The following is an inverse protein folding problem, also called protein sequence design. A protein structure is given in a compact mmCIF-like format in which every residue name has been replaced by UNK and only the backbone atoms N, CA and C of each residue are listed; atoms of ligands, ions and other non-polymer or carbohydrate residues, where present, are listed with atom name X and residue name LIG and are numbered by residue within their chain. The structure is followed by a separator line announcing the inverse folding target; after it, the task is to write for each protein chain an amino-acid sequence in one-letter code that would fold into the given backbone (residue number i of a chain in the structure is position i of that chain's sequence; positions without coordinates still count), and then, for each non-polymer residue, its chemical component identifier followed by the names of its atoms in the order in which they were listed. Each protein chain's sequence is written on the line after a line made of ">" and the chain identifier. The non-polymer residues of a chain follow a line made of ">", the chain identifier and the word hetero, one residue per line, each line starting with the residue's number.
data_IF_534718786795
#
_entry.id   IF_534718786795
#
_cell.length_a   1.000
_cell.length_b   1.000
_cell.length_c   1.000
_cell.angle_alpha   90.00
_cell.angle_beta   90.00
_cell.angle_gamma   90.00
#
_symmetry.space_group_name_H-M   'P 1'
#
loop_
_entity.id
_entity.type
_entity.pdbx_description
1 polymer ?
#
# COMPACT_ATOMS: atom_id res chain seq x y z
N UNK A 1 -8.63 -22.94 6.86
CA UNK A 1 -7.23 -22.99 7.79
C UNK A 1 -6.84 -21.76 8.63
N UNK A 2 -6.39 -22.42 9.85
CA UNK A 2 -6.40 -21.29 11.22
C UNK A 2 -4.82 -20.11 10.89
N UNK A 3 -5.30 -19.22 10.78
CA UNK A 3 -4.33 -18.20 10.69
C UNK A 3 -4.06 -17.19 12.45
N UNK A 4 -3.19 -17.87 12.43
CA UNK A 4 -2.63 -16.86 14.13
C UNK A 4 -1.25 -15.60 13.72
N UNK A 5 -1.98 -14.60 14.45
CA UNK A 5 -1.88 -13.47 14.26
C UNK A 5 -1.38 -12.62 15.54
N UNK A 6 0.17 -11.86 15.72
CA UNK A 6 0.28 -11.12 16.84
C UNK A 6 -0.20 -9.75 16.47
N UNK A 7 -0.55 -8.98 17.52
CA UNK A 7 -0.78 -7.69 16.87
C UNK A 7 -0.43 -6.86 18.36
N UNK A 8 0.31 -5.43 18.15
CA UNK A 8 1.00 -4.42 18.79
C UNK A 8 -0.39 -3.55 19.89
N UNK A 9 0.06 -2.97 20.70
CA UNK A 9 -0.81 -2.54 21.29
C UNK A 9 -1.25 -1.33 20.26
N UNK A 10 -2.45 -0.77 19.81
CA UNK A 10 -3.16 0.28 19.09
C UNK A 10 -3.23 -0.54 17.51
N UNK A 11 -2.67 -1.62 17.19
CA UNK A 11 -2.58 -2.08 16.12
C UNK A 11 -3.78 -2.62 16.02
N UNK A 12 -4.43 -2.95 14.71
CA UNK A 12 -5.85 -3.14 14.00
C UNK A 12 -5.91 -4.16 13.18
N UNK A 13 -6.92 -5.30 13.08
CA UNK A 13 -6.96 -5.89 11.73
C UNK A 13 -8.35 -5.71 11.33
N UNK A 14 -8.84 -5.92 9.90
CA UNK A 14 -10.25 -6.17 9.42
C UNK A 14 -10.15 -7.68 9.31
N UNK A 15 -11.62 -7.86 9.46
CA UNK A 15 -12.10 -9.65 9.47
C UNK A 15 -13.54 -9.42 8.34
N UNK A 16 -13.32 -9.11 7.06
CA UNK A 16 -14.65 -8.53 6.25
C UNK A 16 -14.82 -7.73 6.43
N UNK A 17 -15.88 -7.21 7.21
CA UNK A 17 -16.54 -5.85 7.51
C UNK A 17 -16.29 -5.62 8.61
N UNK A 18 -15.74 -5.94 9.78
CA UNK A 18 -15.42 -6.02 11.46
C UNK A 18 -13.74 -5.71 11.82
N UNK A 19 -14.05 -4.08 12.31
CA UNK A 19 -12.45 -4.28 12.64
C UNK A 19 -12.25 -4.27 14.31
N UNK A 20 -11.01 -4.84 14.20
CA UNK A 20 -10.59 -5.29 15.94
C UNK A 20 -9.51 -4.74 16.22
N UNK A 21 -9.24 -3.79 17.08
CA UNK A 21 -8.18 -3.09 17.68
C UNK A 21 -8.13 -3.58 18.76
N UNK A 22 -6.77 -3.16 19.03
CA UNK A 22 -5.65 -4.01 20.26
C UNK A 22 -5.88 -2.56 21.15
N UNK A 23 -6.81 -2.58 22.72
CA UNK A 23 -7.00 -1.33 23.27
C UNK A 23 -6.09 -1.78 24.31
N UNK A 24 -5.51 -3.06 24.63
CA UNK A 24 -4.73 -3.14 25.56
C UNK A 24 -3.07 -2.70 25.48
N UNK A 25 -2.23 -2.19 26.81
CA UNK A 25 -1.60 -2.48 26.94
C UNK A 25 -0.02 -3.00 26.38
N UNK A 26 -0.63 -4.60 26.46
CA UNK A 26 0.08 -5.81 25.86
C UNK A 26 -0.61 -5.97 24.60
N UNK A 27 0.90 -6.55 23.77
CA UNK A 27 0.36 -7.49 22.55
C UNK A 27 -0.59 -8.85 22.53
N UNK A 28 -1.40 -8.82 21.59
CA UNK A 28 -2.45 -9.95 21.59
C UNK A 28 -2.43 -10.43 20.68
N UNK A 29 -2.23 -11.97 20.78
CA UNK A 29 -2.23 -12.92 20.04
C UNK A 29 -4.07 -13.15 19.75
N UNK A 30 -4.13 -13.64 18.30
CA UNK A 30 -5.39 -13.95 17.92
C UNK A 30 -5.09 -14.98 16.87
N UNK A 31 -6.18 -15.80 17.34
CA UNK A 31 -6.48 -17.09 16.24
C UNK A 31 -7.38 -16.84 15.37
N UNK A 32 -7.30 -17.03 13.93
CA UNK A 32 -8.76 -16.71 13.32
C UNK A 32 -9.08 -18.21 12.76
N UNK A 33 -9.99 -18.75 12.57
CA UNK A 33 -10.69 -19.61 11.77
C UNK A 33 -11.41 -19.72 11.43
N UNK A 34 -11.70 -19.70 9.66
CA UNK A 34 -12.71 -19.34 9.04
C UNK A 34 -12.12 -19.38 7.55
N UNK A 35 -13.04 -18.71 6.39
CA UNK A 35 -13.09 -18.17 5.29
C UNK A 35 -13.06 -16.95 4.83
N UNK A 36 -13.26 -16.07 5.54
CA UNK A 36 -13.37 -14.53 5.65
C UNK A 36 -12.21 -13.88 5.81
N UNK A 37 -12.16 -12.81 5.04
CA UNK A 37 -10.48 -12.69 4.26
C UNK A 37 -10.25 -11.64 5.50
N UNK A 38 -8.77 -11.03 5.69
CA UNK A 38 -8.04 -11.17 6.79
C UNK A 38 -7.07 -9.84 6.47
N UNK A 39 -7.22 -8.58 6.79
CA UNK A 39 -6.13 -7.44 6.24
C UNK A 39 -5.42 -6.63 7.72
N UNK A 40 -4.42 -6.67 8.16
CA UNK A 40 -3.42 -6.18 9.13
C UNK A 40 -4.44 -3.99 8.60
N UNK A 41 -4.53 -3.64 10.04
CA UNK A 41 -4.95 -2.23 10.17
C UNK A 41 -3.94 -1.86 9.46
N UNK A 42 -2.67 -1.63 9.19
CA UNK A 42 -1.53 -0.78 8.81
C UNK A 42 -1.58 -1.23 6.88
N UNK A 43 -2.39 -1.77 6.51
CA UNK A 43 -2.55 -1.75 5.11
C UNK A 43 -3.78 -1.30 4.63
N UNK A 44 -4.92 -1.28 5.79
CA UNK A 44 -5.90 -0.35 5.68
C UNK A 44 -5.74 1.02 5.00
N UNK A 45 -7.36 1.69 4.48
CA UNK A 45 -7.64 3.21 4.56
C UNK A 45 -8.72 3.34 5.03
N UNK A 46 -8.80 4.13 5.48
CA UNK A 46 -10.55 4.87 5.54
C UNK A 46 -11.22 5.45 4.60
N UNK A 47 -12.33 5.04 4.11
CA UNK A 47 -12.69 6.27 3.16
C UNK A 47 -12.45 7.80 2.95
N UNK A 48 -12.85 7.84 4.26
CA UNK A 48 -12.84 9.29 4.74
C UNK A 48 -11.53 10.27 4.50
N UNK A 49 -10.54 9.63 4.48
CA UNK A 49 -8.99 9.45 4.87
C UNK A 49 -8.24 9.63 3.16
N UNK A 50 -8.73 8.50 1.88
CA UNK A 50 -8.64 8.69 1.09
C UNK A 50 -9.05 9.97 0.16
N UNK A 51 -8.17 10.85 0.17
CA UNK A 51 -8.47 12.04 -0.48
C UNK A 51 -7.30 12.05 -1.82
N UNK A 52 -6.50 11.31 -1.88
CA UNK A 52 -5.87 11.87 -3.27
C UNK A 52 -5.53 10.03 -4.02
N UNK A 53 -5.68 10.21 -5.41
CA UNK A 53 -5.46 9.38 -6.11
C UNK A 53 -4.87 7.64 -6.18
N UNK A 54 -4.09 7.99 -5.15
CA UNK A 54 -3.11 6.63 -5.40
C UNK A 54 -3.83 5.99 -3.63
N UNK A 55 -4.06 6.92 -2.90
CA UNK A 55 -4.94 6.45 -1.61
C UNK A 55 -6.51 6.05 -1.98
N UNK A 56 -7.60 6.81 -2.64
CA UNK A 56 -8.18 6.08 -3.71
C UNK A 56 -8.35 4.52 -4.42
N UNK A 57 -7.01 4.05 -4.86
CA UNK A 57 -6.57 2.88 -5.71
C UNK A 57 -6.25 2.25 -4.28
N UNK A 58 -5.85 2.22 -3.23
CA UNK A 58 -5.55 1.47 -2.49
C UNK A 58 -6.84 1.17 -1.90
N UNK A 59 -7.48 1.92 -1.16
CA UNK A 59 -9.22 1.74 -0.92
C UNK A 59 -9.95 0.76 -1.89
N UNK A 60 -9.72 1.15 -2.69
CA UNK A 60 -10.62 -0.02 -4.08
C UNK A 60 -10.20 -1.21 -4.01
N UNK A 61 -8.70 -1.53 -3.81
CA UNK A 61 -7.65 -2.81 -3.56
C UNK A 61 -8.36 -3.48 -1.87
N UNK A 62 -8.56 -2.54 -1.45
CA UNK A 62 -8.96 -3.12 0.02
C UNK A 62 -10.70 -3.48 -0.31
N UNK A 63 -11.42 -3.13 -1.10
CA UNK A 63 -12.58 -3.23 -1.31
C UNK A 63 -12.90 -4.66 -2.06
N UNK A 64 -11.72 -4.57 -2.64
CA UNK A 64 -12.21 -6.09 -3.61
C UNK A 64 -11.48 -6.91 -2.63
N UNK A 65 -10.57 -7.07 -2.05
CA UNK A 65 -9.85 -8.11 -0.83
C UNK A 65 -11.05 -8.37 0.20
N UNK A 66 -11.58 -7.75 0.91
CA UNK A 66 -12.50 -7.55 1.70
C UNK A 66 -14.04 -8.45 1.66
N UNK A 67 -14.26 -7.90 0.36
CA UNK A 67 -15.40 -8.56 -0.26
C UNK A 67 -15.32 -9.88 -1.01
N UNK A 68 -13.94 -10.48 -1.63
CA UNK A 68 -13.54 -11.78 -1.90
C UNK A 68 -14.02 -11.55 -3.83
N UNK A 69 -14.53 -10.25 -3.81
CA UNK A 69 -15.08 -10.04 -5.28
C UNK A 69 -13.94 -9.47 -5.95
N UNK A 70 -13.10 -8.93 -7.20
CA UNK A 70 -12.46 -8.40 -7.99
C UNK A 70 -13.44 -7.48 -8.68
N UNK A 71 -14.45 -8.70 -9.66
CA UNK A 71 -14.91 -8.15 -11.19
C UNK A 71 -16.23 -7.13 -10.63
N UNK A 72 -16.92 -7.18 -9.00
CA UNK A 72 -17.74 -6.28 -8.57
C UNK A 72 -16.99 -4.51 -8.47
N UNK A 73 -15.65 -4.62 -8.23
CA UNK A 73 -15.19 -3.33 -7.80
C UNK A 73 -14.21 -3.18 -9.70
N UNK A 74 -14.41 -3.90 -10.47
CA UNK A 74 -13.43 -3.45 -11.41
C UNK A 74 -14.02 -1.48 -12.27
N UNK A 75 -14.94 -1.38 -12.50
CA UNK A 75 -15.27 0.28 -12.82
C UNK A 75 -14.39 1.36 -12.01
N UNK A 76 -14.67 0.99 -10.88
CA UNK A 76 -13.80 1.69 -9.52
C UNK A 76 -12.74 1.71 -9.69
N UNK A 77 -12.17 0.27 -9.87
CA UNK A 77 -11.07 0.45 -10.45
C UNK A 77 -9.95 1.05 -11.24
N UNK A 78 -11.16 0.67 -12.54
CA UNK A 78 -10.37 1.53 -14.19
C UNK A 78 -10.48 2.91 -13.86
N UNK A 79 -11.66 3.53 -13.43
CA UNK A 79 -11.86 4.69 -13.34
C UNK A 79 -10.62 5.27 -12.33
N UNK A 80 -10.16 5.15 -11.26
CA UNK A 80 -9.08 5.20 -10.00
C UNK A 80 -7.71 5.24 -11.11
N UNK A 81 -7.40 3.94 -11.67
CA UNK A 81 -6.54 3.84 -12.73
C UNK A 81 -6.08 4.63 -13.86
N UNK A 82 -7.13 5.07 -14.35
CA UNK A 82 -6.92 6.50 -15.59
C UNK A 82 -6.63 7.71 -14.97
N UNK A 83 -7.71 8.08 -13.53
CA UNK A 83 -6.76 9.18 -12.92
C UNK A 83 -5.67 9.02 -12.75
N UNK A 84 -5.24 8.07 -12.23
CA UNK A 84 -3.92 8.00 -11.72
C UNK A 84 -2.61 7.74 -12.74
N UNK A 85 -2.75 7.38 -14.45
CA UNK A 85 -2.18 7.45 -15.01
C UNK A 85 -2.26 9.08 -15.49
N UNK A 86 -3.53 10.22 -15.72
CA UNK A 86 -3.39 11.25 -16.10
C UNK A 86 -3.18 11.93 -15.03
N UNK A 87 -2.96 12.12 -13.58
CA UNK A 87 -1.85 12.70 -12.73
C UNK A 87 -0.68 12.32 -12.62
N UNK A 88 -0.09 10.59 -12.27
CA UNK A 88 1.09 10.57 -12.59
C UNK A 88 1.41 9.30 -13.47
N UNK A 89 2.15 10.31 -14.96
CA UNK A 89 2.18 9.18 -15.75
C UNK A 89 3.51 7.72 -15.83
N UNK A 90 4.33 8.73 -14.68
CA UNK A 90 5.41 7.37 -14.25
C UNK A 90 4.59 6.51 -13.46
N UNK A 91 3.34 5.97 -12.75
CA UNK A 91 3.23 5.17 -12.06
C UNK A 91 2.88 4.15 -13.12
N UNK A 92 2.68 3.59 -14.56
CA UNK A 92 2.51 2.90 -15.26
C UNK A 92 3.18 1.36 -14.91
N UNK A 93 4.70 1.64 -14.38
CA UNK A 93 5.09 0.10 -13.80
C UNK A 93 4.26 -0.54 -12.87
N UNK A 94 4.33 0.43 -11.53
CA UNK A 94 3.22 -0.02 -11.02
C UNK A 94 1.73 -0.36 -11.01
N UNK A 95 1.36 0.08 -11.73
CA UNK A 95 0.20 -0.36 -12.17
C UNK A 95 -0.04 -1.88 -12.90
N UNK A 96 0.86 -1.30 -13.61
CA UNK A 96 1.11 -2.98 -14.67
C UNK A 96 0.71 -4.15 -13.25
N UNK A 97 2.24 -4.06 -12.41
CA UNK A 97 2.52 -5.37 -11.32
C UNK A 97 0.70 -5.69 -10.44
N UNK A 98 0.37 -4.15 -10.45
CA UNK A 98 -1.21 -4.76 -9.90
C UNK A 98 -1.78 -5.17 -10.41
N UNK A 99 -2.19 -4.66 -11.61
CA UNK A 99 -2.52 -5.97 -12.52
C UNK A 99 -2.30 -7.47 -12.70
N UNK A 100 -0.97 -7.82 -12.72
CA UNK A 100 -0.55 -8.75 -12.57
C UNK A 100 -1.22 -9.37 -10.98
N UNK A 101 -1.09 -9.16 -9.92
CA UNK A 101 -1.49 -9.48 -8.84
C UNK A 101 -3.03 -9.29 -8.61
N UNK A 102 -3.56 -8.81 -9.45
CA UNK A 102 -5.16 -9.18 -9.33
C UNK A 102 -5.85 -10.27 -10.75
N UNK A 103 -4.97 -10.72 -11.82
CA UNK A 103 -5.07 -11.56 -12.58
C UNK A 103 -4.48 -12.95 -11.72
N UNK A 104 -3.75 -13.02 -10.93
CA UNK A 104 -3.43 -14.05 -9.98
C UNK A 104 -3.95 -14.47 -9.01
N UNK A 105 -5.17 -13.42 -8.77
CA UNK A 105 -5.91 -13.29 -7.16
C UNK A 105 -5.35 -12.90 -6.03
N UNK A 106 -3.82 -12.36 -6.28
CA UNK A 106 -3.17 -12.33 -5.33
C UNK A 106 -3.34 -10.51 -4.84
N UNK A 107 -4.61 -10.51 -4.67
CA UNK A 107 -5.47 -9.22 -4.02
C UNK A 107 -4.47 -8.89 -2.87
N UNK A 108 -4.27 -9.06 -2.09
CA UNK A 108 -3.49 -8.83 -0.47
C UNK A 108 -2.09 -8.65 -0.99
N UNK A 109 -1.52 -8.82 -2.11
CA UNK A 109 -0.10 -8.38 -2.73
C UNK A 109 -0.16 -7.29 -3.24
N UNK A 110 -1.66 -7.12 -3.91
CA UNK A 110 -1.77 -5.92 -4.62
C UNK A 110 -2.00 -4.51 -3.44
N UNK A 111 -2.48 -4.70 -2.61
CA UNK A 111 -3.00 -3.75 -1.67
C UNK A 111 -1.10 -3.20 -0.75
N UNK A 112 -0.67 -4.57 -0.42
CA UNK A 112 0.73 -3.91 -0.15
C UNK A 112 1.67 -2.84 -1.29
N UNK A 113 1.87 -3.39 -2.53
CA UNK A 113 2.51 -2.47 -3.23
C UNK A 113 1.37 -0.84 -3.51
N UNK A 114 0.47 -0.87 -3.70
CA UNK A 114 0.40 0.15 -3.07
C UNK A 114 0.44 1.20 -2.13
N UNK A 115 0.75 0.23 -1.20
CA UNK A 115 1.02 0.95 -0.06
C UNK A 115 2.39 1.43 0.05
N UNK A 116 3.10 0.90 -0.42
CA UNK A 116 4.45 0.64 -0.81
C UNK A 116 5.16 2.38 -1.51
N UNK A 117 4.04 1.95 -2.52
CA UNK A 117 4.41 3.57 -3.44
C UNK A 117 3.71 4.50 -3.17
N UNK A 118 2.81 4.95 -2.46
CA UNK A 118 2.46 5.78 -1.46
C UNK A 118 3.42 6.23 -0.57
N UNK A 119 4.30 5.35 -0.13
CA UNK A 119 5.36 5.68 1.00
C UNK A 119 6.52 6.07 -0.08
N UNK A 120 6.65 5.60 -1.27
CA UNK A 120 7.93 6.16 -1.67
C UNK A 120 7.66 7.55 -2.60
N UNK A 121 6.67 7.60 -2.57
CA UNK A 121 6.08 9.32 -3.01
C UNK A 121 6.20 10.56 -2.15
N UNK A 122 5.95 9.92 -0.88
CA UNK A 122 5.61 10.66 0.22
C UNK A 122 7.76 11.01 0.93
N UNK A 123 7.83 9.67 0.51
CA UNK A 123 9.41 9.96 0.97
C UNK A 123 10.15 11.24 1.09
N UNK A 124 10.93 12.08 2.24
CA UNK A 124 11.38 12.99 2.03
C UNK A 124 12.85 12.67 0.93
N UNK A 125 13.76 13.57 0.11
CA UNK A 125 14.10 13.53 -0.98
C UNK A 125 15.54 13.22 -0.10
N UNK A 126 16.10 13.65 1.02
CA UNK A 126 16.82 12.60 1.90
C UNK A 126 17.12 11.26 2.02
N UNK A 127 16.30 10.65 1.54
CA UNK A 127 15.99 9.35 1.81
C UNK A 127 17.03 9.03 0.71
N UNK A 128 17.54 9.55 -0.24
CA UNK A 128 18.73 8.67 -1.70
C UNK A 128 19.85 9.31 -1.04
N UNK A 129 19.71 10.46 -0.32
CA UNK A 129 21.46 10.70 -0.02
C UNK A 129 22.20 10.34 1.09
N UNK A 130 21.80 8.66 2.01
CA UNK A 130 22.18 8.06 2.46
C UNK A 130 23.02 6.28 1.33
N UNK A 131 22.19 6.22 0.51
CA UNK A 131 22.58 5.29 -0.35
C UNK A 131 23.01 5.74 -1.67
N UNK A 132 23.92 6.09 -2.28
CA UNK A 132 24.66 6.01 -3.21
C UNK A 132 26.11 6.98 -3.57
N UNK A 133 27.10 6.44 -4.00
CA UNK A 133 28.35 6.66 -3.62
C UNK A 133 28.76 8.57 -4.15
N UNK A 134 29.55 8.86 -3.22
CA UNK A 134 29.56 10.00 -3.36
C UNK A 134 29.99 10.58 -4.63
N UNK A 135 29.52 11.78 -5.65
CA UNK A 135 30.42 12.03 -6.78
C UNK A 135 31.73 12.80 -6.24
N UNK A 136 32.38 12.25 -6.86
CA UNK A 136 34.00 12.59 -7.65
C UNK A 136 33.82 14.02 -7.97
N UNK A 137 34.38 15.07 -7.33
CA UNK A 137 34.34 16.67 -7.58
C UNK A 137 35.41 16.71 -8.41
N UNK A 138 35.25 17.19 -9.46
CA UNK A 138 36.38 17.05 -10.99
C UNK A 138 37.02 18.34 -10.05
N UNK A 139 38.27 18.50 -10.67
CA UNK A 139 39.37 18.97 -9.77
C UNK A 139 39.08 20.75 -10.29
N UNK A 140 39.01 21.65 -9.47
CA UNK A 140 38.63 23.00 -9.40
C UNK A 140 39.98 23.44 -10.08
N UNK A 141 40.10 24.14 -11.48
CA UNK A 141 40.58 25.38 -11.86
C UNK A 141 41.08 26.21 -10.98
N UNK A 142 41.94 26.34 -10.76
CA UNK A 142 42.60 27.37 -10.24
C UNK A 142 43.17 28.17 -11.29
N UNK A 143 42.53 29.12 -11.76
CA UNK A 143 42.96 30.88 -12.32
C UNK A 143 43.25 31.08 -11.48
N UNK A 144 45.05 31.60 -11.56
CA UNK A 144 46.18 32.36 -10.94
C UNK A 144 46.13 33.55 -12.22
N UNK A 145 45.54 34.49 -11.17
CA UNK A 145 46.34 35.77 -11.82
C UNK A 145 47.16 36.23 -11.29
#
# INVERSE_FOLDING_TARGET
>A
MSLKLTLKPGESVLIGDTRVEIVSRGSSTLLISGSVPVLRGEFAVDADTAQDTPSQLRLVLQKMYLDANVATHHDAYFQVVGDMLAEYPNSVPFITEINRCLMTGDVYRAIKIAKEYLADMNAPADKWMLSGPEPKLAPQRTNAA
#
